data_IF_032407993248
#
_entry.id   IF_032407993248
#
_cell.length_a   1.000
_cell.length_b   1.000
_cell.length_c   1.000
_cell.angle_alpha   90.00
_cell.angle_beta   90.00
_cell.angle_gamma   90.00
#
_symmetry.space_group_name_H-M   'P 1'
#
loop_
_entity.id
_entity.type
_entity.pdbx_description
1 polymer ?
#
# COMPACT_ATOMS: atom_id res chain seq x y z
N UNK A 1 -29.98 20.67 0.84
CA UNK A 1 -28.94 20.85 0.34
C UNK A 1 -28.53 19.44 -0.42
N UNK A 2 -28.18 19.47 -1.43
CA UNK A 2 -28.11 17.94 -2.85
C UNK A 2 -26.62 18.23 -2.11
N UNK A 3 -26.67 16.42 -1.47
CA UNK A 3 -25.69 16.00 -1.37
C UNK A 3 -24.97 15.67 -2.83
N UNK A 4 -23.89 16.37 -3.00
CA UNK A 4 -23.11 16.16 -4.36
C UNK A 4 -22.74 14.48 -4.53
N UNK A 5 -23.18 13.91 -5.39
CA UNK A 5 -22.66 12.45 -5.58
C UNK A 5 -21.39 12.46 -5.92
N UNK A 6 -20.84 11.41 -4.84
CA UNK A 6 -19.17 11.16 -5.33
C UNK A 6 -19.07 10.92 -6.78
N UNK A 7 -18.04 11.58 -7.30
CA UNK A 7 -17.41 11.53 -8.47
C UNK A 7 -16.31 10.75 -8.64
N UNK A 8 -16.54 9.81 -9.63
CA UNK A 8 -15.50 9.23 -10.12
C UNK A 8 -14.08 9.47 -10.47
N UNK A 9 -13.06 8.21 -10.82
CA UNK A 9 -11.80 9.08 -11.00
C UNK A 9 -12.13 9.37 -12.95
N UNK A 10 -13.10 8.96 -13.40
CA UNK A 10 -13.66 9.65 -15.24
C UNK A 10 -13.82 11.00 -14.74
N UNK A 11 -15.16 11.35 -14.31
CA UNK A 11 -15.65 12.26 -14.37
C UNK A 11 -14.45 13.39 -13.49
N UNK A 12 -13.69 13.32 -12.38
CA UNK A 12 -12.69 14.08 -12.02
C UNK A 12 -11.82 14.75 -13.30
N UNK A 13 -11.54 13.67 -13.75
CA UNK A 13 -10.11 13.00 -14.95
C UNK A 13 -11.25 14.59 -16.55
N UNK A 14 -12.69 14.34 -16.79
CA UNK A 14 -13.10 15.39 -17.75
C UNK A 14 -13.04 16.23 -16.88
N UNK A 15 -13.37 16.78 -15.97
CA UNK A 15 -13.36 18.04 -15.22
C UNK A 15 -12.07 18.82 -15.47
N UNK A 16 -11.34 18.38 -14.84
CA UNK A 16 -9.55 18.89 -14.59
C UNK A 16 -8.93 18.85 -16.05
N UNK A 17 -9.46 17.58 -17.45
CA UNK A 17 -9.02 18.09 -18.50
C UNK A 17 -9.53 19.51 -19.49
N UNK A 18 -10.72 19.63 -18.93
CA UNK A 18 -11.76 20.80 -19.26
C UNK A 18 -10.78 22.00 -18.94
N UNK A 19 -10.73 21.99 -17.39
CA UNK A 19 -10.29 23.08 -16.59
C UNK A 19 -8.76 23.55 -17.29
N UNK A 20 -8.25 22.35 -17.68
CA UNK A 20 -6.75 22.88 -18.23
C UNK A 20 -6.64 23.22 -19.81
N UNK A 21 -7.83 23.35 -20.72
CA UNK A 21 -7.95 23.41 -22.05
C UNK A 21 -7.60 22.75 -22.55
N UNK A 22 -7.47 21.33 -22.35
CA UNK A 22 -6.71 20.86 -23.27
C UNK A 22 -7.87 19.24 -23.42
N UNK A 23 -8.08 18.99 -25.34
CA UNK A 23 -8.68 18.34 -25.92
C UNK A 23 -8.67 16.45 -25.95
N UNK A 24 -9.12 15.93 -25.83
CA UNK A 24 -9.07 14.57 -25.56
C UNK A 24 -8.38 13.83 -26.72
N UNK A 25 -7.65 14.28 -27.58
CA UNK A 25 -6.79 14.17 -28.41
C UNK A 25 -5.10 13.84 -27.41
N UNK A 26 -5.05 15.30 -27.19
CA UNK A 26 -3.83 15.70 -26.31
C UNK A 26 -3.27 14.73 -25.21
N UNK A 27 -4.67 15.02 -24.50
CA UNK A 27 -4.36 13.67 -23.32
C UNK A 27 -4.42 12.61 -23.60
N UNK A 28 -4.70 11.39 -24.71
CA UNK A 28 -4.51 10.76 -24.98
C UNK A 28 -3.23 10.38 -25.28
N UNK A 29 -2.98 11.24 -26.27
CA UNK A 29 -1.33 10.82 -26.96
C UNK A 29 -0.47 11.09 -25.62
N UNK A 30 -0.40 12.13 -24.85
CA UNK A 30 0.06 12.12 -23.61
C UNK A 30 0.27 11.12 -22.69
N UNK A 31 -1.04 10.50 -22.57
CA UNK A 31 -1.16 8.84 -21.61
C UNK A 31 -0.63 7.52 -22.25
N UNK A 32 0.11 7.75 -23.32
CA UNK A 32 -0.17 6.51 -24.31
C UNK A 32 -1.34 5.99 -24.37
N UNK A 33 -2.51 6.48 -24.67
CA UNK A 33 -3.75 5.58 -24.99
C UNK A 33 -4.83 6.27 -25.95
N UNK A 34 -5.94 5.36 -26.45
CA UNK A 34 -6.54 6.04 -27.82
C UNK A 34 -7.15 7.09 -26.86
N UNK A 35 -7.96 8.04 -27.99
CA UNK A 35 -9.02 9.07 -27.62
C UNK A 35 -10.36 7.77 -27.37
N UNK A 36 -10.37 7.21 -27.96
CA UNK A 36 -11.82 6.65 -28.03
C UNK A 36 -11.83 5.55 -26.73
N UNK A 37 -10.10 5.09 -25.82
CA UNK A 37 -10.31 4.91 -24.64
C UNK A 37 -10.64 6.09 -23.48
N UNK A 38 -9.89 6.83 -23.66
CA UNK A 38 -9.99 8.29 -23.03
C UNK A 38 -11.46 8.65 -22.33
N UNK A 39 -12.08 8.63 -23.42
CA UNK A 39 -13.49 8.83 -23.93
C UNK A 39 -14.35 8.04 -22.89
N UNK A 40 -13.76 7.42 -23.45
CA UNK A 40 -14.70 5.78 -22.41
C UNK A 40 -14.63 6.00 -20.81
N UNK A 41 -13.27 6.31 -20.52
CA UNK A 41 -13.12 6.39 -19.20
C UNK A 41 -13.84 8.00 -18.41
N UNK A 42 -13.89 8.53 -19.23
CA UNK A 42 -14.19 10.04 -18.69
C UNK A 42 -16.00 10.25 -18.49
N UNK A 43 -16.35 8.93 -19.97
CA UNK A 43 -18.47 8.51 -19.70
C UNK A 43 -18.46 8.13 -18.61
N UNK A 44 -17.08 6.83 -18.09
CA UNK A 44 -17.19 5.93 -17.19
C UNK A 44 -17.73 4.50 -17.32
N UNK A 45 -17.82 4.22 -18.85
CA UNK A 45 -17.57 3.44 -19.47
C UNK A 45 -16.85 1.90 -19.18
N UNK A 46 -15.32 2.46 -19.03
CA UNK A 46 -13.99 2.05 -18.65
C UNK A 46 -14.03 2.73 -17.17
N UNK A 47 -13.48 1.87 -16.21
CA UNK A 47 -12.57 2.33 -15.13
C UNK A 47 -11.28 2.27 -15.28
N UNK A 48 -10.52 2.98 -14.22
CA UNK A 48 -9.17 3.52 -13.72
C UNK A 48 -8.60 2.17 -13.16
N UNK A 49 -7.96 1.26 -13.58
CA UNK A 49 -8.41 0.47 -13.05
C UNK A 49 -6.22 -0.17 -12.74
N UNK A 50 -5.94 0.40 -13.45
CA UNK A 50 -4.51 0.12 -12.79
C UNK A 50 -3.58 1.58 -12.08
N UNK A 51 -2.07 1.45 -11.36
CA UNK A 51 -1.64 2.93 -10.91
C UNK A 51 -0.74 3.27 -12.44
N UNK A 52 -0.35 2.32 -13.04
CA UNK A 52 0.18 3.07 -14.35
C UNK A 52 -0.87 3.80 -15.51
N UNK A 53 -1.71 3.79 -15.51
CA UNK A 53 -2.90 4.62 -15.93
C UNK A 53 -2.94 5.66 -15.15
N UNK A 54 -3.46 5.28 -14.31
CA UNK A 54 -3.56 6.26 -12.97
C UNK A 54 -2.67 7.53 -13.30
N UNK A 55 -1.50 7.30 -13.19
CA UNK A 55 -0.30 8.28 -13.13
C UNK A 55 -0.24 8.32 -14.65
N UNK A 56 -0.09 8.17 -15.97
CA UNK A 56 0.20 8.65 -16.72
C UNK A 56 -1.26 9.68 -17.18
N UNK A 57 -2.52 9.51 -17.05
CA UNK A 57 -3.90 10.65 -16.90
C UNK A 57 -3.15 11.54 -16.11
N UNK A 58 -2.64 11.56 -14.91
CA UNK A 58 -2.47 12.76 -13.81
C UNK A 58 -1.39 13.48 -14.42
N UNK A 59 -0.21 12.76 -14.92
CA UNK A 59 1.05 13.71 -15.61
C UNK A 59 0.81 14.42 -16.70
N UNK A 60 -0.50 13.57 -17.94
CA UNK A 60 -0.71 14.09 -19.05
C UNK A 60 -1.45 15.44 -18.41
N UNK A 61 -2.20 15.35 -17.28
CA UNK A 61 -2.85 16.89 -16.67
C UNK A 61 -2.28 17.28 -16.30
N UNK A 62 -1.02 17.18 -15.79
CA UNK A 62 -0.09 17.83 -15.24
C UNK A 62 -0.78 18.35 -13.24
N UNK A 63 -1.60 17.26 -12.38
CA UNK A 63 -1.48 17.31 -11.66
C UNK A 63 -1.09 16.05 -10.47
N UNK A 64 -1.36 16.04 -9.44
CA UNK A 64 -1.08 15.21 -8.52
C UNK A 64 -2.46 13.54 -8.93
N UNK A 65 -1.96 12.39 -8.80
CA UNK A 65 -2.48 11.10 -8.99
C UNK A 65 -3.52 11.52 -8.04
N UNK A 66 -3.73 12.21 -6.81
CA UNK A 66 -4.31 12.43 -5.57
C UNK A 66 -5.98 13.15 -5.84
N UNK A 67 -5.67 14.24 -6.87
CA UNK A 67 -6.54 14.94 -7.93
C UNK A 67 -7.67 14.04 -8.67
N UNK A 68 -7.21 13.29 -8.83
CA UNK A 68 -7.94 12.08 -9.79
C UNK A 68 -8.83 11.28 -8.80
N UNK A 69 -7.81 10.80 -8.02
CA UNK A 69 -8.90 9.87 -6.94
C UNK A 69 -9.62 10.73 -5.92
N UNK A 70 -9.61 11.84 -5.57
CA UNK A 70 -9.99 12.64 -4.44
C UNK A 70 -10.02 12.15 -3.31
N UNK A 71 -8.79 11.91 -2.87
CA UNK A 71 -8.00 11.23 -1.66
C UNK A 71 -8.49 12.36 -0.26
N UNK A 72 -8.70 13.46 -0.73
CA UNK A 72 -8.82 14.60 0.35
C UNK A 72 -10.28 14.76 0.38
N UNK A 73 -11.08 14.09 -0.19
CA UNK A 73 -12.18 14.05 0.67
C UNK A 73 -12.96 12.40 1.28
N UNK A 74 -11.44 11.60 1.65
CA UNK A 74 -11.49 10.65 2.47
C UNK A 74 -12.44 10.76 4.09
N UNK A 75 -12.28 12.10 4.60
CA UNK A 75 -12.59 12.57 5.49
C UNK A 75 -13.63 12.24 5.90
N UNK A 76 -14.96 11.78 5.07
CA UNK A 76 -16.10 11.98 5.12
C UNK A 76 -16.51 10.44 5.13
N UNK A 77 -15.68 9.55 5.26
CA UNK A 77 -16.09 7.43 5.23
C UNK A 77 -16.61 7.51 6.65
N UNK A 78 -16.98 6.99 6.75
CA UNK A 78 -17.56 6.33 8.12
C UNK A 78 -16.48 5.30 8.81
N UNK A 79 -15.83 5.72 10.29
CA UNK A 79 -14.87 5.31 11.13
C UNK A 79 -13.44 6.02 10.88
N UNK A 80 -13.03 6.65 9.65
CA UNK A 80 -11.69 7.34 9.19
C UNK A 80 -11.43 8.30 10.36
N UNK A 81 -12.31 8.70 10.86
CA UNK A 81 -11.62 10.09 11.84
C UNK A 81 -10.45 9.82 13.09
N UNK A 82 -10.47 8.96 13.62
CA UNK A 82 -9.63 8.13 14.32
C UNK A 82 -8.66 7.74 13.95
N UNK A 83 -8.60 7.48 12.39
CA UNK A 83 -7.17 7.03 11.34
C UNK A 83 -6.77 8.11 11.04
N UNK A 84 -7.09 8.89 10.78
CA UNK A 84 -7.11 10.36 10.47
C UNK A 84 -6.12 10.91 11.39
N UNK A 85 -7.06 11.04 12.44
CA UNK A 85 -6.22 11.81 13.68
C UNK A 85 -4.68 11.16 14.35
N UNK A 86 -4.28 9.70 14.01
CA UNK A 86 -3.23 9.10 14.20
C UNK A 86 -2.50 9.10 13.57
N UNK A 87 -2.27 9.59 11.76
CA UNK A 87 -1.78 10.40 10.99
C UNK A 87 -1.13 12.17 11.59
N UNK A 88 -1.90 12.65 12.23
CA UNK A 88 -1.44 14.05 12.71
C UNK A 88 -0.60 14.15 13.58
N UNK A 89 -0.85 12.76 14.85
CA UNK A 89 0.08 12.25 16.01
C UNK A 89 1.50 11.64 15.44
N UNK A 90 1.32 10.96 14.27
CA UNK A 90 2.64 10.47 14.02
C UNK A 90 3.16 11.31 12.99
N UNK A 91 2.86 12.49 12.24
CA UNK A 91 3.49 13.85 11.27
C UNK A 91 4.53 14.51 13.18
N UNK A 92 3.50 14.54 13.99
CA UNK A 92 4.77 15.07 15.34
C UNK A 92 5.76 14.63 15.42
N UNK A 93 5.60 13.10 16.15
CA UNK A 93 6.58 12.68 16.61
C UNK A 93 7.62 11.82 15.38
N UNK A 94 7.38 12.00 14.00
CA UNK A 94 8.43 11.96 12.61
C UNK A 94 9.26 13.21 12.86
N UNK A 95 8.45 14.62 13.24
CA UNK A 95 9.44 15.39 13.33
C UNK A 95 10.14 15.71 14.59
N UNK A 96 9.66 15.48 15.69
CA UNK A 96 10.05 15.97 16.82
C UNK A 96 11.10 14.89 17.36
N UNK A 97 11.45 13.66 16.81
CA UNK A 97 12.63 12.53 16.66
C UNK A 97 13.68 12.04 15.88
N UNK A 98 14.61 12.98 16.11
CA UNK A 98 16.16 12.43 15.02
C UNK A 98 16.66 12.18 15.83
N UNK A 99 17.70 10.95 15.48
CA UNK A 99 19.11 10.16 15.90
C UNK A 99 20.04 11.23 16.63
N UNK A 100 20.45 12.42 15.68
CA UNK A 100 21.27 13.37 15.94
C UNK A 100 20.56 14.63 17.14
N UNK A 101 19.46 14.21 17.71
CA UNK A 101 19.06 14.87 18.87
C UNK A 101 18.02 14.32 19.40
N UNK A 102 18.78 13.61 20.87
CA UNK A 102 18.64 12.56 21.59
C UNK A 102 17.18 13.42 22.35
N UNK A 103 15.83 12.48 22.22
CA UNK A 103 14.82 12.77 23.33
C UNK A 103 15.39 13.23 24.79
N UNK A 104 14.82 13.98 25.50
CA UNK A 104 14.69 13.34 26.81
C UNK A 104 14.54 12.08 27.78
N UNK A 105 15.09 11.59 28.67
CA UNK A 105 15.06 10.24 29.25
C UNK A 105 12.91 10.45 29.25
N UNK A 106 12.49 9.21 29.24
CA UNK A 106 11.08 9.72 29.34
C UNK A 106 10.86 8.66 30.88
N UNK A 107 11.49 7.66 31.20
CA UNK A 107 11.49 6.97 32.24
C UNK A 107 10.61 6.11 31.98
N UNK A 108 10.53 5.63 31.20
CA UNK A 108 9.91 4.38 31.00
C UNK A 108 10.88 2.88 30.87
N UNK A 109 10.32 1.81 32.13
CA UNK A 109 11.53 0.75 31.58
C UNK A 109 11.90 0.18 30.53
N UNK A 110 12.42 -0.60 30.03
CA UNK A 110 12.68 -1.30 28.96
C UNK A 110 11.76 -2.14 28.89
N UNK A 111 11.02 -3.17 29.83
CA UNK A 111 10.46 -4.52 29.78
C UNK A 111 8.90 -4.16 29.36
N UNK A 112 8.34 -2.31 29.62
CA UNK A 112 7.00 -1.59 29.19
C UNK A 112 6.77 -1.55 27.89
N UNK A 113 8.44 -0.82 26.89
CA UNK A 113 8.49 -0.63 26.05
C UNK A 113 8.72 -2.04 25.08
N UNK A 114 9.15 -2.68 25.52
CA UNK A 114 9.08 -4.58 24.57
C UNK A 114 7.95 -4.44 24.50
N UNK A 115 7.21 -4.48 25.76
CA UNK A 115 5.85 -5.45 25.62
C UNK A 115 4.81 -4.30 24.64
N UNK A 116 5.41 -3.33 25.00
CA UNK A 116 4.19 -2.55 23.90
C UNK A 116 4.97 -2.73 22.25
N UNK A 117 6.08 -2.53 22.23
CA UNK A 117 6.50 -3.19 21.01
C UNK A 117 6.33 -4.49 20.39
N UNK A 118 6.05 -5.71 21.12
CA UNK A 118 5.37 -6.38 20.85
C UNK A 118 4.31 -6.23 20.53
N UNK A 119 3.15 -5.93 21.61
CA UNK A 119 1.51 -5.66 21.09
C UNK A 119 1.68 -4.98 19.82
N UNK A 120 2.50 -4.15 19.29
CA UNK A 120 2.60 -3.43 17.99
C UNK A 120 2.55 -4.54 16.98
N UNK A 121 4.03 -5.07 17.16
CA UNK A 121 4.20 -5.92 16.25
C UNK A 121 2.87 -7.53 16.15
N UNK A 122 2.45 -7.75 17.24
CA UNK A 122 1.91 -8.86 17.16
C UNK A 122 0.12 -8.94 17.81
N UNK A 123 -0.32 -7.56 17.64
CA UNK A 123 -1.85 -7.86 17.55
C UNK A 123 -2.18 -6.76 16.51
N UNK A 124 -1.80 -5.27 16.75
CA UNK A 124 -2.25 -3.95 15.90
C UNK A 124 -1.83 -3.94 14.57
N UNK A 125 -0.84 -4.77 13.97
CA UNK A 125 -0.01 -4.24 12.97
C UNK A 125 -0.61 -5.25 12.32
N UNK A 126 -0.96 -7.25 12.44
CA UNK A 126 -1.40 -7.89 11.92
C UNK A 126 -2.94 -7.79 11.69
N UNK A 127 -3.84 -6.97 12.83
CA UNK A 127 -5.44 -6.60 12.44
C UNK A 127 -5.26 -5.44 12.35
N UNK A 128 -4.33 -4.67 10.73
CA UNK A 128 -4.46 -3.75 10.29
C UNK A 128 -5.17 -2.24 11.00
N UNK A 129 -5.17 -2.42 12.62
CA UNK A 129 -5.68 -1.42 13.38
C UNK A 129 -4.76 -0.37 13.63
N UNK A 130 -5.05 1.10 12.40
CA UNK A 130 -4.28 1.83 12.25
C UNK A 130 -4.82 2.90 13.28
N UNK A 131 -5.67 2.58 14.15
CA UNK A 131 -6.10 3.72 14.73
C UNK A 131 -5.12 3.61 16.06
N UNK A 132 -5.82 2.53 16.17
CA UNK A 132 -4.48 1.58 17.65
C UNK A 132 -2.96 2.23 17.78
N UNK A 133 -2.68 1.95 16.32
CA UNK A 133 -1.30 2.08 15.94
C UNK A 133 -1.02 3.29 16.24
N UNK A 134 -1.90 4.67 16.11
CA UNK A 134 -1.80 5.92 15.92
C UNK A 134 -2.00 6.37 17.24
N UNK A 135 -2.81 5.68 18.23
CA UNK A 135 -2.73 6.05 19.71
C UNK A 135 -1.28 5.73 20.54
N UNK A 136 -0.80 4.45 19.98
CA UNK A 136 1.12 3.84 20.19
C UNK A 136 2.50 4.48 19.67
N UNK A 137 2.24 4.42 18.24
CA UNK A 137 3.20 4.81 17.82
C UNK A 137 4.10 6.19 18.21
N UNK A 138 3.40 7.20 18.18
CA UNK A 138 4.07 8.57 18.60
C UNK A 138 4.51 8.43 19.84
N UNK A 139 4.44 7.85 20.97
CA UNK A 139 5.26 7.89 22.08
C UNK A 139 6.44 6.59 22.59
N UNK A 140 6.08 5.81 21.59
CA UNK A 140 6.61 4.22 21.39
C UNK A 140 8.05 4.88 20.84
N UNK A 141 8.11 5.71 19.83
CA UNK A 141 9.32 6.06 19.04
C UNK A 141 9.80 7.33 19.58
N UNK A 142 9.47 7.99 20.36
CA UNK A 142 10.13 9.32 21.17
C UNK A 142 10.70 8.07 22.08
N UNK A 143 9.67 7.25 23.20
CA UNK A 143 10.50 5.98 24.04
C UNK A 143 11.96 5.64 23.81
N UNK A 144 11.68 4.67 22.31
CA UNK A 144 12.94 4.06 21.65
C UNK A 144 13.98 4.86 21.53
N UNK A 145 14.16 6.09 21.18
CA UNK A 145 14.94 7.04 20.81
C UNK A 145 15.29 7.06 22.03
N UNK A 146 14.91 7.64 23.19
CA UNK A 146 15.29 8.02 24.51
C UNK A 146 16.35 6.57 25.08
N UNK A 147 15.96 5.26 24.50
CA UNK A 147 16.90 4.29 25.06
C UNK A 147 18.13 4.09 23.91
N UNK A 148 17.48 4.00 22.78
CA UNK A 148 18.96 4.49 21.48
C UNK A 148 19.60 5.17 21.52
N UNK A 149 19.61 6.26 22.30
CA UNK A 149 20.54 7.66 22.57
C UNK A 149 21.26 7.77 23.60
N UNK A 150 20.79 6.72 24.64
CA UNK A 150 20.48 6.66 26.14
C UNK A 150 21.77 5.53 26.77
N UNK A 151 21.88 4.88 27.56
CA UNK A 151 22.51 4.08 27.82
C UNK A 151 22.87 2.73 27.18
N UNK A 152 23.81 1.96 27.06
CA UNK A 152 24.02 1.02 25.65
C UNK A 152 23.40 -0.33 26.20
N UNK A 153 23.06 -0.56 27.04
CA UNK A 153 22.34 -2.00 27.42
C UNK A 153 20.97 -2.41 26.56
N UNK A 154 20.19 -1.21 26.36
CA UNK A 154 19.25 -1.80 25.26
C UNK A 154 19.19 -1.27 24.03
N UNK A 155 20.53 -0.83 23.24
CA UNK A 155 20.46 0.22 22.45
C UNK A 155 20.49 -0.86 21.13
N UNK A 156 20.71 -1.57 20.98
CA UNK A 156 20.72 -2.86 19.74
C UNK A 156 19.17 -2.80 19.20
N UNK A 157 18.63 -3.33 20.93
CA UNK A 157 17.45 -3.59 20.70
C UNK A 157 15.69 -2.08 20.55
N UNK A 158 16.19 -1.26 21.18
CA UNK A 158 16.05 -0.18 20.64
C UNK A 158 16.16 -0.09 19.33
N UNK A 159 16.78 0.04 18.57
CA UNK A 159 17.51 0.49 17.10
C UNK A 159 16.38 -0.42 16.51
N UNK A 160 16.02 -1.93 16.60
CA UNK A 160 15.46 -2.74 15.53
C UNK A 160 14.16 -2.42 16.06
N UNK A 161 13.69 -1.94 17.29
CA UNK A 161 12.39 -1.52 17.73
C UNK A 161 12.28 -0.40 16.77
N UNK A 162 12.69 0.48 16.73
CA UNK A 162 12.79 1.75 15.98
C UNK A 162 12.12 2.01 14.28
N UNK A 163 13.17 0.48 13.98
CA UNK A 163 13.04 -0.05 12.73
C UNK A 163 11.86 -0.69 12.59
N UNK A 164 11.46 -1.08 13.00
CA UNK A 164 9.76 -1.72 13.34
C UNK A 164 8.81 -1.03 13.46
N UNK A 165 8.27 0.31 14.58
CA UNK A 165 7.59 1.14 14.16
C UNK A 165 8.02 1.78 13.10
N UNK A 166 8.77 2.67 12.78
CA UNK A 166 8.69 3.36 11.88
C UNK A 166 8.40 2.89 10.16
N UNK A 167 8.79 1.31 10.03
CA UNK A 167 7.85 0.89 9.13
C UNK A 167 6.47 0.84 9.34
N UNK A 168 6.30 0.63 10.32
CA UNK A 168 4.59 0.32 10.73
C UNK A 168 3.94 1.84 10.60
N UNK A 169 4.55 2.62 11.19
CA UNK A 169 4.32 4.52 10.91
C UNK A 169 4.02 4.82 9.16
N UNK A 170 5.33 4.67 8.49
CA UNK A 170 5.40 4.28 6.66
C UNK A 170 4.25 3.75 5.89
N UNK A 171 3.68 2.40 6.78
CA UNK A 171 2.18 1.85 6.07
C UNK A 171 1.26 2.34 6.22
N UNK A 172 0.79 2.86 7.96
CA UNK A 172 0.02 3.22 7.88
C UNK A 172 -0.06 4.38 7.60
N UNK A 173 1.07 5.46 7.56
CA UNK A 173 0.75 7.04 6.54
C UNK A 173 0.44 6.51 4.72
N UNK A 174 1.03 5.47 4.16
CA UNK A 174 0.76 5.13 3.34
C UNK A 174 -0.69 4.98 2.77
N UNK A 175 -1.23 3.68 3.53
CA UNK A 175 -2.81 3.73 3.25
C UNK A 175 -3.51 4.32 3.67
N UNK A 176 -3.32 5.21 4.28
CA UNK A 176 -4.04 6.09 4.58
C UNK A 176 -4.27 7.70 3.75
N UNK A 177 -3.55 6.72 2.16
CA UNK A 177 -3.40 8.45 1.54
C UNK A 177 -1.92 9.81 1.63
N UNK A 178 -0.85 9.53 2.37
CA UNK A 178 0.11 10.33 3.09
C UNK A 178 1.37 9.71 2.43
N UNK A 179 1.52 9.76 1.33
CA UNK A 179 2.93 9.18 1.26
C UNK A 179 3.86 10.03 1.66
N UNK A 180 4.14 11.29 1.50
CA UNK A 180 5.05 12.14 2.22
C UNK A 180 5.63 11.90 3.28
N UNK A 181 4.40 11.68 3.97
CA UNK A 181 4.80 11.52 5.16
C UNK A 181 5.53 9.90 5.38
N UNK A 182 4.93 8.90 4.37
CA UNK A 182 5.57 7.61 4.88
C UNK A 182 7.13 7.54 4.23
N UNK A 183 7.32 8.64 3.58
CA UNK A 183 8.88 9.15 3.08
C UNK A 183 9.46 9.39 4.01
N UNK A 184 9.11 9.97 4.55
CA UNK A 184 9.91 10.81 6.26
C UNK A 184 10.21 9.66 6.89
N UNK A 185 9.26 8.28 7.63
CA UNK A 185 9.37 7.72 8.08
C UNK A 185 10.44 6.49 7.72
N UNK A 186 10.47 6.80 6.27
CA UNK A 186 11.43 5.72 5.73
C UNK A 186 12.83 6.23 5.58
N UNK A 187 13.10 7.58 5.82
CA UNK A 187 14.29 8.16 5.37
C UNK A 187 14.66 8.06 7.12
N UNK A 188 13.90 8.18 8.35
CA UNK A 188 14.11 7.76 9.84
C UNK A 188 14.91 6.45 9.68
N UNK A 189 13.79 5.25 8.86
CA UNK A 189 14.03 3.72 8.78
C UNK A 189 15.74 3.75 8.43
N UNK A 190 15.85 4.13 7.65
CA UNK A 190 17.12 4.54 6.85
C UNK A 190 18.81 4.86 8.03
N UNK A 191 18.59 5.89 8.45
CA UNK A 191 19.08 6.19 10.01
C UNK A 191 19.77 5.39 10.80
N UNK A 192 18.36 5.04 11.06
CA UNK A 192 18.06 3.91 12.05
C UNK A 192 18.93 2.56 11.37
N UNK A 193 18.57 2.24 10.41
CA UNK A 193 19.33 1.04 9.90
C UNK A 193 20.60 1.27 9.74
N UNK A 194 21.12 2.14 9.48
CA UNK A 194 22.66 2.44 9.33
C UNK A 194 23.66 2.19 10.60
N UNK A 195 23.26 2.63 11.60
CA UNK A 195 24.11 2.15 12.99
C UNK A 195 23.24 0.46 13.10
N UNK A 196 23.16 -0.45 12.56
CA UNK A 196 22.69 -2.25 12.72
C UNK A 196 23.62 -2.61 12.43
N UNK A 197 24.37 -2.43 11.21
CA UNK A 197 25.42 -3.26 10.68
C UNK A 197 25.03 -4.52 10.29
N UNK A 198 23.98 -4.81 9.41
CA UNK A 198 22.97 -5.75 9.31
C UNK A 198 22.71 -5.40 7.72
N UNK A 199 23.06 -6.23 6.81
CA UNK A 199 22.10 -6.44 5.09
C UNK A 199 20.95 -6.12 5.41
N UNK A 200 20.44 -7.19 6.08
CA UNK A 200 18.60 -7.35 6.32
C UNK A 200 18.37 -6.44 6.33
N UNK A 201 18.37 -5.55 7.69
CA UNK A 201 18.42 -4.42 8.07
C UNK A 201 18.14 -3.58 6.87
N UNK A 202 19.58 -3.12 6.53
CA UNK A 202 19.54 -2.19 5.49
C UNK A 202 18.18 -2.22 4.58
N UNK A 203 18.38 -3.60 3.79
CA UNK A 203 17.62 -3.78 2.81
C UNK A 203 16.13 -3.68 2.90
N UNK A 204 15.53 -3.96 4.58
CA UNK A 204 14.33 -3.33 4.63
C UNK A 204 13.73 -1.76 4.46
N UNK A 205 14.92 -0.97 4.83
CA UNK A 205 14.79 0.28 5.47
C UNK A 205 14.73 0.77 3.54
N UNK A 206 15.67 -0.06 3.04
CA UNK A 206 15.70 0.76 1.13
C UNK A 206 14.26 0.13 0.65
N UNK A 207 13.62 -0.98 0.72
CA UNK A 207 12.24 -1.30 0.54
C UNK A 207 11.44 -0.51 1.01
N UNK A 208 11.46 -0.05 2.40
CA UNK A 208 10.88 1.10 2.81
C UNK A 208 10.35 2.23 2.06
N UNK A 209 12.31 2.57 1.50
CA UNK A 209 11.93 3.94 1.15
C UNK A 209 11.52 3.92 -0.30
N UNK A 210 11.85 2.86 -1.28
CA UNK A 210 11.16 2.17 -2.62
C UNK A 210 9.64 2.28 -2.38
N UNK A 211 8.98 1.52 -1.19
CA UNK A 211 7.71 1.90 -0.90
C UNK A 211 6.89 3.34 -0.59
N UNK A 212 7.74 4.34 -0.25
CA UNK A 212 7.45 5.21 0.26
C UNK A 212 7.12 6.19 -0.95
N UNK A 213 8.23 5.92 -1.83
CA UNK A 213 8.27 6.95 -3.47
C UNK A 213 6.64 7.15 -4.10
N UNK A 214 6.41 8.22 -4.15
CA UNK A 214 5.04 8.93 -4.37
C UNK A 214 5.30 8.45 -6.18
N UNK A 215 4.20 8.37 -7.08
CA UNK A 215 3.97 7.74 -8.05
C UNK A 215 4.66 8.25 -9.27
N UNK A 216 4.55 9.65 -9.78
CA UNK A 216 6.04 10.40 -10.86
C UNK A 216 6.87 9.61 -10.71
N UNK A 217 7.66 9.02 -9.18
CA UNK A 217 9.10 9.18 -9.14
C UNK A 217 9.05 7.03 -9.49
N UNK A 218 8.35 6.60 -10.18
CA UNK A 218 8.97 5.38 -10.23
C UNK A 218 10.04 4.59 -10.75
N UNK A 219 10.77 5.35 -11.70
CA UNK A 219 12.13 4.90 -12.01
C UNK A 219 12.70 4.99 -11.18
N UNK A 220 12.65 5.94 -10.13
CA UNK A 220 13.62 6.11 -8.97
C UNK A 220 13.12 5.11 -7.55
N UNK A 221 11.98 4.91 -7.49
CA UNK A 221 11.49 3.76 -6.44
C UNK A 221 12.25 2.25 -7.13
N UNK A 222 12.20 1.87 -8.90
CA UNK A 222 12.70 0.78 -8.79
C UNK A 222 14.29 0.64 -8.93
N UNK A 223 15.07 1.99 -9.10
CA UNK A 223 16.43 2.06 -9.14
C UNK A 223 16.66 2.34 -7.43
N UNK A 224 15.86 2.32 -6.24
CA UNK A 224 16.24 2.11 -5.36
C UNK A 224 16.39 0.44 -4.95
N UNK A 225 15.07 -0.08 -5.18
CA UNK A 225 14.71 -1.65 -4.94
C UNK A 225 15.69 -2.63 -5.72
N UNK A 226 16.07 -2.52 -6.92
CA UNK A 226 17.21 -2.85 -7.87
C UNK A 226 18.43 -2.57 -6.61
N UNK A 227 19.07 -1.81 -6.18
CA UNK A 227 19.86 -1.49 -5.85
C UNK A 227 20.40 -1.79 -4.54
N UNK A 228 19.12 -2.09 -3.79
CA UNK A 228 19.11 -2.92 -2.11
C UNK A 228 19.35 -4.11 -2.73
N UNK A 229 18.40 -4.52 -3.92
CA UNK A 229 18.68 -6.13 -3.89
C UNK A 229 19.84 -6.95 -4.32
N UNK A 230 21.01 -5.96 -5.43
CA UNK A 230 22.38 -6.34 -5.53
C UNK A 230 22.86 -6.18 -4.24
N UNK A 231 22.83 -5.59 -3.23
CA UNK A 231 23.47 -5.45 -1.80
C UNK A 231 23.39 -6.31 -1.34
N UNK A 232 22.04 -6.89 -1.10
CA UNK A 232 21.74 -8.10 -0.77
C UNK A 232 22.00 -9.51 -0.83
N UNK A 233 22.02 -9.92 -2.09
CA UNK A 233 22.26 -11.25 -3.14
C UNK A 233 23.32 -11.98 -2.17
N UNK A 234 24.33 -11.10 -2.08
CA UNK A 234 25.53 -11.87 -1.34
C UNK A 234 25.44 -12.71 0.05
N UNK A 235 24.23 -11.95 0.60
CA UNK A 235 23.86 -12.60 1.90
C UNK A 235 22.27 -13.55 2.10
N UNK A 236 21.76 -13.80 0.78
CA UNK A 236 20.74 -14.64 0.37
C UNK A 236 20.89 -16.29 0.74
N UNK A 237 21.96 -16.56 0.97
CA UNK A 237 22.62 -17.92 0.98
C UNK A 237 22.77 -18.62 3.13
N UNK A 238 22.81 -17.21 3.47
CA UNK A 238 23.80 -17.77 5.23
C UNK A 238 22.46 -16.77 5.82
N UNK A 239 21.51 -15.87 5.17
CA UNK A 239 21.13 -15.09 6.15
C UNK A 239 19.36 -15.33 6.25
N UNK A 240 18.36 -15.67 6.42
CA UNK A 240 16.93 -15.84 6.19
C UNK A 240 16.05 -14.31 6.15
N UNK A 241 16.55 -13.90 6.56
CA UNK A 241 15.73 -12.23 6.79
C UNK A 241 16.80 -11.24 5.46
N UNK A 242 17.53 -11.84 4.86
CA UNK A 242 18.76 -11.23 3.76
C UNK A 242 17.59 -11.90 2.51
N UNK A 243 17.40 -13.12 2.42
CA UNK A 243 16.43 -13.63 1.44
C UNK A 243 14.90 -13.45 1.32
N UNK A 244 14.57 -13.11 2.86
CA UNK A 244 12.77 -12.54 2.07
C UNK A 244 13.31 -11.06 2.24
N UNK A 245 14.28 -10.34 2.46
CA UNK A 245 14.18 -9.05 1.59
C UNK A 245 14.22 -8.91 0.34
N UNK A 246 15.32 -9.21 -0.33
CA UNK A 246 15.76 -10.04 -1.44
C UNK A 246 14.27 -10.35 -2.34
N UNK A 247 13.74 -11.70 -1.98
CA UNK A 247 12.51 -11.42 -2.28
C UNK A 247 11.37 -10.37 -2.33
N UNK A 248 11.14 -9.42 -1.35
CA UNK A 248 9.93 -8.16 -1.66
C UNK A 248 10.69 -7.45 -2.48
N UNK A 249 12.05 -7.23 -2.15
CA UNK A 249 12.80 -6.51 -3.35
C UNK A 249 12.68 -6.62 -4.99
N UNK A 250 12.74 -7.67 -5.52
CA UNK A 250 12.25 -8.00 -6.46
C UNK A 250 10.75 -8.22 -7.01
N UNK A 251 9.70 -8.72 -6.24
CA UNK A 251 8.40 -7.77 -6.56
C UNK A 251 8.52 -6.83 -6.49
N UNK A 252 9.09 -5.87 -5.65
CA UNK A 252 8.86 -4.32 -5.99
C UNK A 252 9.36 -3.61 -7.43
N UNK A 253 10.36 -4.37 -7.58
CA UNK A 253 11.32 -4.07 -8.71
C UNK A 253 9.61 -4.61 -9.96
N UNK A 254 8.98 -6.01 -9.84
CA UNK A 254 8.17 -6.68 -10.96
C UNK A 254 7.19 -5.72 -11.01
N UNK A 255 6.87 -5.08 -9.81
CA UNK A 255 5.41 -3.71 -9.54
C UNK A 255 5.86 -2.52 -10.63
N UNK A 256 7.15 -2.10 -10.29
CA UNK A 256 7.70 -0.86 -10.91
C UNK A 256 7.71 -1.28 -12.14
N UNK A 257 8.12 -2.19 -13.11
CA UNK A 257 8.57 -2.58 -13.91
C UNK A 257 7.14 -2.74 -14.80
N UNK A 258 6.30 -3.27 -14.20
CA UNK A 258 4.91 -3.47 -14.68
C UNK A 258 4.39 -1.94 -14.81
N UNK A 259 3.97 -1.36 -14.25
CA UNK A 259 3.75 0.02 -14.41
C UNK A 259 4.47 0.85 -15.24
N UNK A 260 6.06 0.71 -15.32
CA UNK A 260 6.69 1.41 -16.41
C UNK A 260 6.38 0.76 -17.55
N UNK A 261 5.43 -0.37 -18.09
CA UNK A 261 5.11 -0.98 -18.85
C UNK A 261 5.83 -2.12 -19.44
N UNK A 262 7.14 -2.23 -18.66
CA UNK A 262 8.07 -3.61 -19.07
C UNK A 262 8.08 -4.77 -18.97
N UNK A 263 6.79 -5.15 -19.47
CA UNK A 263 6.38 -6.65 -19.07
C UNK A 263 7.45 -7.87 -18.58
N UNK A 264 8.56 -7.58 -20.06
CA UNK A 264 9.39 -8.90 -19.47
C UNK A 264 10.04 -8.61 -18.21
N UNK A 265 10.68 -7.36 -17.98
CA UNK A 265 11.40 -6.94 -16.69
C UNK A 265 10.37 -7.89 -15.30
N UNK A 266 9.60 -7.05 -15.59
CA UNK A 266 8.40 -7.58 -14.76
C UNK A 266 8.51 -9.00 -14.58
N UNK A 267 8.56 -10.00 -15.87
CA UNK A 267 8.70 -11.22 -15.08
C UNK A 267 9.58 -11.81 -14.83
N UNK A 268 10.90 -11.12 -15.02
CA UNK A 268 11.73 -11.37 -15.23
C UNK A 268 12.27 -11.27 -13.48
N UNK A 269 11.87 -10.23 -12.59
CA UNK A 269 11.81 -9.91 -11.05
C UNK A 269 11.12 -11.13 -10.75
N UNK A 270 9.92 -11.15 -11.33
CA UNK A 270 8.82 -12.20 -10.32
C UNK A 270 9.00 -13.69 -10.42
N UNK A 271 9.66 -13.86 -11.68
CA UNK A 271 10.68 -15.33 -11.41
C UNK A 271 11.39 -15.35 -10.12
N UNK A 272 12.45 -14.28 -10.70
CA UNK A 272 13.64 -14.28 -9.16
C UNK A 272 13.16 -14.41 -7.80
N UNK A 273 11.93 -13.65 -7.46
CA UNK A 273 11.18 -13.72 -6.63
C UNK A 273 10.58 -14.76 -6.28
N UNK A 274 10.10 -15.86 -7.01
CA UNK A 274 9.19 -17.15 -6.86
C UNK A 274 10.40 -18.00 -6.64
N UNK A 275 11.98 -18.24 -7.25
CA UNK A 275 12.48 -18.93 -6.52
C UNK A 275 12.94 -18.96 -5.25
N UNK A 276 12.85 -17.37 -4.81
CA UNK A 276 13.30 -17.50 -3.70
C UNK A 276 12.08 -17.93 -2.48
N UNK A 277 10.84 -17.79 -2.61
CA UNK A 277 9.65 -17.76 -2.27
C UNK A 277 9.61 -18.97 -2.16
N UNK A 278 10.10 -20.08 -2.73
CA UNK A 278 9.86 -21.89 -2.97
C UNK A 278 10.83 -22.14 -1.87
N UNK A 279 12.42 -21.54 -2.31
CA UNK A 279 13.35 -21.97 -1.06
C UNK A 279 13.29 -21.40 0.49
N UNK A 280 12.56 -20.18 0.63
CA UNK A 280 12.04 -20.00 1.95
C UNK A 280 10.90 -20.49 2.95
N UNK A 281 9.86 -21.03 1.60
CA UNK A 281 8.91 -21.33 2.29
C UNK A 281 7.84 -20.66 3.13
N UNK A 282 7.76 -21.04 4.34
CA UNK A 282 6.46 -19.85 5.36
C UNK A 282 7.99 -18.34 5.81
N UNK A 283 8.74 -18.86 5.42
CA UNK A 283 9.60 -17.48 5.96
C UNK A 283 9.55 -17.15 7.32
N UNK A 284 10.52 -16.42 8.01
CA UNK A 284 10.67 -15.72 9.30
C UNK A 284 9.73 -15.23 9.42
N UNK A 285 9.57 -14.01 8.83
CA UNK A 285 8.46 -12.80 8.92
C UNK A 285 9.29 -11.92 9.22
N UNK A 286 10.45 -11.68 8.38
CA UNK A 286 11.52 -10.32 8.95
C UNK A 286 10.87 -9.04 8.54
N UNK A 287 11.16 -8.28 9.31
CA UNK A 287 10.47 -7.25 9.19
C UNK A 287 9.23 -6.92 9.34
N UNK A 288 8.11 -8.06 9.83
CA UNK A 288 6.78 -8.14 9.29
C UNK A 288 6.65 -7.85 8.39
N UNK A 289 7.30 -8.40 7.06
CA UNK A 289 6.93 -8.13 5.55
C UNK A 289 6.22 -9.08 4.83
N UNK A 290 6.23 -10.40 5.38
CA UNK A 290 5.52 -11.86 5.55
C UNK A 290 5.83 -12.32 4.24
N UNK A 291 7.42 -12.24 3.62
CA UNK A 291 7.46 -12.92 2.95
C UNK A 291 7.67 -14.43 3.19
N UNK A 292 6.90 -15.18 1.68
CA UNK A 292 7.04 -16.95 1.50
C UNK A 292 6.20 -17.07 0.48
N UNK A 293 5.61 -18.42 0.28
CA UNK A 293 5.32 -18.62 -0.69
C UNK A 293 3.93 -18.34 -0.66
N UNK A 294 2.88 -18.10 0.11
CA UNK A 294 1.36 -17.84 -0.03
C UNK A 294 1.42 -16.02 -0.09
N UNK A 295 2.24 -15.23 0.47
CA UNK A 295 2.07 -13.96 -0.14
C UNK A 295 2.95 -13.78 -1.45
N UNK A 296 3.67 -14.76 -1.97
CA UNK A 296 4.19 -14.64 -3.31
C UNK A 296 3.05 -14.80 -4.15
N UNK A 297 2.38 -15.72 -3.99
CA UNK A 297 0.65 -15.91 -4.81
C UNK A 297 -0.50 -14.73 -4.58
N UNK A 298 -0.18 -13.96 -3.46
CA UNK A 298 -0.63 -12.67 -3.67
C UNK A 298 -0.29 -12.04 -4.26
N UNK A 299 1.00 -11.27 -4.20
CA UNK A 299 1.68 -11.20 -5.53
C UNK A 299 1.46 -10.87 -6.79
N UNK A 300 1.24 -12.59 -7.34
CA UNK A 300 1.21 -12.77 -8.45
C UNK A 300 -0.29 -12.27 -8.99
N UNK A 301 -1.35 -12.24 -8.23
CA UNK A 301 -2.58 -11.38 -8.42
C UNK A 301 -2.73 -10.00 -8.49
N UNK A 302 -1.87 -9.40 -7.62
CA UNK A 302 -1.67 -7.98 -7.83
C UNK A 302 -0.49 -7.66 -9.18
N UNK A 303 0.10 -8.43 -9.48
CA UNK A 303 1.10 -8.23 -10.96
C UNK A 303 0.29 -8.21 -12.06
N UNK A 304 -0.66 -9.17 -11.93
CA UNK A 304 -1.61 -9.47 -12.94
C UNK A 304 -2.99 -8.56 -12.97
N UNK A 305 -3.20 -7.96 -12.01
CA UNK A 305 -4.10 -6.91 -12.21
C UNK A 305 -3.37 -5.72 -13.04
N UNK A 306 -2.34 -5.01 -12.65
CA UNK A 306 -1.26 -3.77 -12.76
C UNK A 306 -0.62 -3.99 -14.01
N UNK A 307 -0.69 -5.40 -14.41
CA UNK A 307 -0.40 -5.60 -16.10
C UNK A 307 -1.56 -5.66 -17.06
N UNK A 308 -2.96 -5.28 -16.31
CA UNK A 308 -3.79 -5.37 -17.83
C UNK A 308 -3.91 -6.73 -17.16
N UNK A 309 -3.56 -7.87 -16.54
CA UNK A 309 -4.13 -9.27 -16.84
C UNK A 309 -5.39 -9.97 -16.04
N UNK A 310 -6.21 -8.80 -16.10
CA UNK A 310 -7.20 -9.28 -14.78
C UNK A 310 -7.95 -10.55 -14.93
N UNK A 311 -8.80 -10.47 -15.98
CA UNK A 311 -8.91 -12.28 -16.66
C UNK A 311 -8.30 -13.61 -15.73
N UNK A 312 -6.76 -13.41 -15.56
CA UNK A 312 -6.13 -14.48 -15.35
C UNK A 312 -6.45 -14.66 -13.32
N UNK A 313 -6.93 -13.75 -12.50
CA UNK A 313 -6.75 -13.65 -11.30
C UNK A 313 -7.76 -14.58 -10.43
N UNK A 314 -8.66 -14.94 -11.02
CA UNK A 314 -9.83 -16.11 -10.94
C UNK A 314 -8.78 -17.55 -10.54
N UNK A 315 -8.23 -17.91 -11.83
CA UNK A 315 -7.13 -18.85 -11.91
C UNK A 315 -6.00 -18.64 -10.67
N UNK A 316 -5.50 -17.86 -10.23
CA UNK A 316 -4.32 -17.50 -9.80
C UNK A 316 -4.61 -17.50 -8.42
N UNK A 317 -5.90 -17.09 -8.47
CA UNK A 317 -6.45 -17.30 -6.75
C UNK A 317 -6.45 -18.88 -6.29
N UNK A 318 -6.99 -19.55 -7.31
CA UNK A 318 -7.50 -20.97 -6.70
C UNK A 318 -6.71 -21.67 -6.25
N UNK A 319 -6.49 -22.28 -4.93
CA UNK A 319 -5.76 -22.88 -4.02
C UNK A 319 -4.64 -22.38 -3.03
N UNK A 320 -4.95 -20.72 -3.46
CA UNK A 320 -4.56 -20.02 -2.47
C UNK A 320 -5.14 -20.07 -0.71
N UNK A 321 -4.23 -20.43 0.21
CA UNK A 321 -4.98 -20.77 1.64
C UNK A 321 -4.71 -19.60 2.07
N UNK A 322 -5.43 -18.33 2.27
CA UNK A 322 -5.28 -16.78 2.43
C UNK A 322 -4.97 -16.98 4.38
N UNK A 323 -5.63 -18.06 5.24
CA UNK A 323 -5.37 -18.11 6.65
C UNK A 323 -3.69 -18.41 6.38
N UNK A 324 -3.07 -19.04 6.06
CA UNK A 324 -1.39 -19.21 6.40
C UNK A 324 -0.69 -17.25 6.53
N UNK A 325 -1.69 -16.37 6.26
CA UNK A 325 -1.40 -14.82 6.01
C UNK A 325 -2.09 -14.69 7.61
N UNK A 326 -0.96 -14.23 8.73
CA UNK A 326 -1.63 -13.63 10.20
C UNK A 326 -1.94 -11.92 9.39
N UNK A 327 -1.38 -11.66 8.59
CA UNK A 327 -1.53 -10.22 8.32
C UNK A 327 -2.85 -9.78 7.32
N UNK A 328 -3.94 -8.87 8.32
CA UNK A 328 -4.77 -8.64 7.81
C UNK A 328 -4.93 -8.12 6.78
N UNK A 329 -4.12 -6.94 6.87
CA UNK A 329 -3.45 -5.98 5.64
C UNK A 329 -3.64 -6.38 4.36
N UNK A 330 -2.07 -7.91 4.29
CA UNK A 330 -2.24 -8.68 2.98
C UNK A 330 -2.93 -9.45 2.40
N UNK A 331 -4.31 -10.17 3.41
CA UNK A 331 -5.18 -10.46 2.78
C UNK A 331 -5.92 -9.33 2.58
N UNK A 332 -6.45 -8.56 2.95
CA UNK A 332 -7.17 -7.31 2.45
C UNK A 332 -6.78 -6.67 1.03
N UNK A 333 -5.46 -6.92 1.13
CA UNK A 333 -4.57 -6.38 -0.45
C UNK A 333 -5.15 -7.12 -1.49
N UNK A 334 -4.94 -8.38 -1.18
CA UNK A 334 -5.49 -9.50 -2.03
C UNK A 334 -6.71 -9.88 -2.34
N UNK A 335 -7.73 -9.39 -1.58
CA UNK A 335 -9.11 -9.49 -2.00
C UNK A 335 -9.64 -8.37 -2.87
N UNK A 336 -8.89 -7.33 -2.65
CA UNK A 336 -9.07 -6.01 -3.34
C UNK A 336 -8.70 -5.91 -4.78
N UNK A 337 -7.19 -6.75 -4.87
CA UNK A 337 -6.78 -6.86 -6.40
C UNK A 337 -7.84 -8.06 -6.95
N UNK A 338 -7.80 -9.33 -6.16
CA UNK A 338 -9.06 -10.37 -6.77
C UNK A 338 -10.54 -9.41 -7.07
N UNK A 339 -10.69 -8.77 -6.35
CA UNK A 339 -11.92 -8.17 -6.67
C UNK A 339 -11.88 -7.00 -7.86
N UNK A 340 -10.87 -6.51 -8.04
CA UNK A 340 -10.32 -5.48 -9.16
C UNK A 340 -10.37 -6.59 -10.16
N UNK A 341 -9.66 -7.06 -10.37
CA UNK A 341 -9.47 -7.95 -11.58
C UNK A 341 -10.69 -9.20 -11.86
N UNK A 342 -11.67 -9.50 -11.02
CA UNK A 342 -12.96 -9.88 -11.11
C UNK A 342 -13.87 -9.17 -11.83
N UNK A 343 -13.87 -8.02 -11.08
CA UNK A 343 -15.08 -6.62 -11.93
C UNK A 343 -14.53 -6.15 -12.98
N UNK A 344 -13.98 -6.57 -13.75
CA UNK A 344 -13.63 -6.59 -15.47
C UNK A 344 -14.44 -6.97 -16.27
N UNK A 345 -14.74 -8.30 -16.05
CA UNK A 345 -15.84 -9.04 -16.38
C UNK A 345 -17.33 -9.41 -15.93
N UNK A 346 -18.06 -9.27 -16.52
CA UNK A 346 -19.79 -9.36 -15.99
C UNK A 346 -19.88 -10.42 -15.60
N UNK A 347 -19.88 -11.46 -15.98
CA UNK A 347 -20.14 -12.86 -14.87
C UNK A 347 -19.39 -13.22 -13.80
N UNK A 348 -18.39 -12.23 -13.41
CA UNK A 348 -17.48 -12.34 -12.46
C UNK A 348 -18.12 -11.32 -11.28
N UNK A 349 -19.13 -9.78 -11.54
CA UNK A 349 -19.37 -9.03 -10.70
C UNK A 349 -19.80 -9.28 -8.92
N UNK A 350 -20.57 -10.76 -9.45
CA UNK A 350 -21.02 -11.38 -7.72
C UNK A 350 -19.65 -11.41 -6.99
N UNK A 351 -19.02 -12.29 -7.49
CA UNK A 351 -17.61 -13.01 -6.90
C UNK A 351 -16.95 -11.78 -6.68
N UNK A 352 -16.78 -10.34 -7.45
CA UNK A 352 -15.89 -9.27 -7.71
C UNK A 352 -16.68 -8.39 -5.60
N UNK A 353 -17.95 -8.34 -5.66
CA UNK A 353 -18.60 -7.28 -4.37
C UNK A 353 -18.13 -8.60 -3.27
N UNK A 354 -18.18 -10.17 -3.55
CA UNK A 354 -17.81 -10.66 -2.42
C UNK A 354 -16.24 -10.95 -2.21
N UNK A 355 -15.69 -10.18 -2.77
CA UNK A 355 -14.12 -10.06 -2.33
C UNK A 355 -14.10 -8.97 -1.73
N UNK A 356 -14.56 -7.79 -2.60
CA UNK A 356 -14.38 -6.45 -1.77
C UNK A 356 -15.08 -6.41 -0.68
N UNK A 357 -15.92 -7.06 0.01
CA UNK A 357 -16.66 -7.23 0.86
C UNK A 357 -15.53 -8.06 2.44
N UNK A 358 -14.82 -9.30 1.67
CA UNK A 358 -13.90 -9.38 2.23
C UNK A 358 -12.85 -8.87 2.56
N UNK A 359 -12.41 -8.21 1.74
CA UNK A 359 -11.12 -7.39 1.83
C UNK A 359 -11.45 -5.93 3.26
N UNK A 360 -12.97 -5.25 2.96
CA UNK A 360 -13.59 -4.38 3.75
C UNK A 360 -13.28 -5.04 5.50
N UNK A 361 -13.86 -6.25 5.46
CA UNK A 361 -14.04 -6.45 7.19
C UNK A 361 -12.43 -6.79 7.49
N UNK A 362 -11.95 -7.21 6.67
CA UNK A 362 -10.21 -7.55 7.15
C UNK A 362 -9.40 -6.44 7.77
N UNK A 363 -9.32 -5.20 6.74
CA UNK A 363 -8.89 -4.18 6.93
C UNK A 363 -9.96 -3.02 6.85
N UNK A 364 -10.24 -2.66 7.46
CA UNK A 364 -12.05 -1.34 6.90
C UNK A 364 -10.95 -0.24 6.36
N UNK A 365 -10.13 0.26 7.18
CA UNK A 365 -9.42 1.62 7.07
C UNK A 365 -8.86 2.01 5.99
N UNK A 366 -7.97 0.51 5.72
CA UNK A 366 -7.01 0.58 4.09
C UNK A 366 -7.86 0.65 3.27
N UNK A 367 -9.45 -0.42 3.16
CA UNK A 367 -10.04 -0.58 1.97
C UNK A 367 -10.72 0.50 1.79
N UNK A 368 -11.58 1.33 2.69
CA UNK A 368 -11.91 2.42 2.48
C UNK A 368 -11.10 3.31 2.27
N UNK A 369 -10.23 3.46 2.15
CA UNK A 369 -9.07 4.69 1.48
C UNK A 369 -8.43 4.08 0.14
N UNK A 370 -8.58 3.16 -0.08
CA UNK A 370 -8.15 2.76 -1.43
C UNK A 370 -8.68 2.95 -2.31
N UNK A 371 -8.50 4.21 -3.29
CA UNK A 371 -8.78 4.76 -4.65
C UNK A 371 -9.26 3.94 -5.87
N UNK A 372 -8.88 2.48 -5.96
CA UNK A 372 -9.19 1.46 -6.71
C UNK A 372 -10.45 0.63 -6.54
N UNK A 373 -10.50 0.52 -4.77
CA UNK A 373 -11.58 -0.20 -4.58
C UNK A 373 -12.94 0.55 -4.50
N UNK A 374 -12.69 2.01 -4.05
CA UNK A 374 -13.84 2.82 -4.26
C UNK A 374 -14.32 3.24 -5.49
N UNK A 375 -13.65 3.12 -6.44
CA UNK A 375 -13.81 3.28 -7.98
C UNK A 375 -14.57 2.07 -8.32
N UNK A 376 -14.18 1.13 -8.21
CA UNK A 376 -14.80 -0.40 -8.48
C UNK A 376 -16.13 -0.31 -7.33
N UNK A 377 -16.41 0.00 -6.52
CA UNK A 377 -17.44 0.30 -5.84
C UNK A 377 -18.28 1.18 -6.31
N UNK A 378 -18.12 1.96 -6.61
CA UNK A 378 -19.06 3.18 -7.24
C UNK A 378 -19.02 2.39 -8.66
N UNK A 379 -18.19 1.47 -9.78
CA UNK A 379 -18.70 1.53 -11.14
C UNK A 379 -19.86 0.36 -10.59
N UNK A 380 -19.49 -0.52 -9.72
CA UNK A 380 -20.40 -1.66 -9.57
C UNK A 380 -21.98 -0.65 -9.23
N UNK A 381 -22.07 0.04 -8.26
CA UNK A 381 -23.61 0.93 -8.02
C UNK A 381 -23.97 0.86 -9.31
N UNK A 382 -23.17 1.69 -10.18
CA UNK A 382 -23.56 2.17 -11.71
C UNK A 382 -23.92 1.32 -12.50
N UNK A 383 -23.48 0.32 -12.75
CA UNK A 383 -24.08 -0.80 -13.55
C UNK A 383 -24.84 -2.15 -13.05
N UNK A 384 -25.41 -1.65 -11.52
CA UNK A 384 -26.06 -2.50 -11.00
C UNK A 384 -27.55 -2.04 -11.41
N UNK A 385 -28.84 -2.90 -12.05
CA UNK A 385 -29.72 -2.08 -11.97
C UNK A 385 -30.17 -1.89 -10.86
N UNK A 386 -31.24 -0.73 -10.49
CA UNK A 386 -31.80 -0.35 -9.24
C UNK A 386 -32.20 -1.27 -8.62
N UNK A 387 -33.32 -2.11 -8.99
CA UNK A 387 -33.69 -3.04 -8.34
C UNK A 387 -32.93 -4.70 -7.61
N UNK A 388 -31.84 -4.79 -8.83
CA UNK A 388 -30.63 -5.69 -8.26
C UNK A 388 -29.31 -5.48 -7.31
N UNK A 389 -29.06 -4.45 -6.97
CA UNK A 389 -28.11 -3.87 -5.87
C UNK A 389 -28.23 -4.30 -5.03
N UNK A 390 -27.08 -5.44 -5.20
CA UNK A 390 -27.03 -6.14 -3.52
C UNK A 390 -27.34 -5.32 -2.34
N UNK A 391 -27.70 -5.46 -1.39
CA UNK A 391 -27.74 -4.94 0.68
C UNK A 391 -26.11 -4.49 0.38
N UNK A 392 -25.23 -5.86 0.26
CA UNK A 392 -23.86 -5.43 0.67
C UNK A 392 -23.16 -4.30 -0.02
N UNK A 393 -23.31 -4.61 -1.38
CA UNK A 393 -22.95 -3.24 -2.27
C UNK A 393 -23.23 -1.97 -1.62
N UNK A 394 -24.10 -1.82 -1.79
CA UNK A 394 -24.75 -0.27 -0.88
C UNK A 394 -24.28 -0.14 0.44
N UNK A 395 -24.32 -0.98 1.42
CA UNK A 395 -23.82 -1.15 2.63
C UNK A 395 -22.46 -0.37 2.70
N UNK A 396 -21.52 -1.35 1.30
CA UNK A 396 -20.14 -0.81 1.42
C UNK A 396 -20.11 0.41 0.67
N UNK A 397 -20.23 0.92 -0.25
CA UNK A 397 -21.03 2.46 -0.62
C UNK A 397 -21.03 3.07 0.05
N UNK A 398 -22.18 3.37 1.51
CA UNK A 398 -22.48 4.11 1.97
C UNK A 398 -21.06 4.11 2.81
N UNK A 399 -20.78 2.58 3.86
CA UNK A 399 -19.52 2.88 4.30
C UNK A 399 -18.11 3.85 4.22
N UNK A 400 -18.18 3.78 2.41
CA UNK A 400 -16.99 3.93 1.64
C UNK A 400 -17.69 5.76 1.91
N UNK A 401 -18.56 6.21 2.26
CA UNK A 401 -19.16 7.76 1.62
C UNK A 401 -19.60 7.70 0.33
N UNK A 402 -19.75 6.81 -0.20
CA UNK A 402 -19.94 6.79 -2.00
C UNK A 402 -21.42 6.90 -2.40
N UNK A 403 -22.12 6.35 -1.16
CA UNK A 403 -24.04 6.48 -1.39
C UNK A 403 -24.21 7.57 -0.09
N UNK A 404 -25.58 8.13 -0.56
CA UNK A 404 -26.39 8.50 0.53
C UNK A 404 -27.14 7.42 1.64
N UNK A 405 -27.25 7.53 2.69
CA UNK A 405 -28.38 6.51 3.67
C UNK A 405 -28.98 6.21 2.99
#
# INVERSE_FOLDING_TARGET
MDVEQPRTIGQRLREIRYWRGKSLRVVAELAGISESYLSRLERGERQVDSRSLLEALAAALEVAPTELTGAHELTSAKGMGEAHAAVVALRVALADNELDDPADDTGRPWSELAATLHRVNSELRPAADYAGMGLVLPGLITDLHAVATGKPVHRHDALVGLLDVYAAAGFVAKHLGEPDLASVAALHARAVAAQLDSPAHSALAEFLRAQAVSSPARPRSLALAARAADRVAPCVGSDPGAAEMYGMLHLTCALNTAALRRPAESADHQAEAADVAARVGSGINFGHQGFGLVNYGFWEVHLAVERGEGGKVRELARGIDTRGVASASRRAAFYTDLGRGLATERAYRQEAVAALRTAERLAPQRVRANPFAREIVTDLMRRARRDAVSRELRGMAYRMGLAAS
#
